data_IF_719428752164
#
_entry.id   IF_719428752164
#
_cell.length_a   1.000
_cell.length_b   1.000
_cell.length_c   1.000
_cell.angle_alpha   90.00
_cell.angle_beta   90.00
_cell.angle_gamma   90.00
#
_symmetry.space_group_name_H-M   'P 1'
#
loop_
_entity.id
_entity.type
_entity.pdbx_description
1 polymer ?
#
# COMPACT_ATOMS: atom_id res chain seq x y z
N UNK A 1 -8.58 10.65 28.56
CA UNK A 1 -9.48 9.75 26.96
C UNK A 1 -10.98 10.45 26.78
N UNK A 2 -11.00 11.37 27.43
CA UNK A 2 -12.63 12.44 26.89
C UNK A 2 -12.23 13.10 25.62
N UNK A 3 -10.92 13.63 25.07
CA UNK A 3 -10.95 14.77 24.03
C UNK A 3 -10.86 13.83 22.67
N UNK A 4 -10.83 11.98 22.45
CA UNK A 4 -10.62 11.46 21.57
C UNK A 4 -12.12 11.23 21.15
N UNK A 5 -13.22 11.50 22.17
CA UNK A 5 -14.73 11.15 22.10
C UNK A 5 -15.16 11.89 21.08
N UNK A 6 -15.00 13.22 21.25
CA UNK A 6 -15.36 14.24 21.06
C UNK A 6 -15.17 14.80 19.40
N UNK A 7 -14.25 14.68 18.81
CA UNK A 7 -13.74 14.39 17.46
C UNK A 7 -14.33 12.95 16.66
N UNK A 8 -14.64 12.27 17.89
CA UNK A 8 -15.55 11.18 17.11
C UNK A 8 -17.09 11.45 16.53
N UNK A 9 -17.72 12.40 17.45
CA UNK A 9 -18.86 12.69 17.13
C UNK A 9 -19.26 13.80 15.99
N UNK A 10 -18.20 14.43 15.31
CA UNK A 10 -18.62 14.64 14.16
C UNK A 10 -18.64 14.30 13.06
N UNK A 11 -19.90 13.87 12.71
CA UNK A 11 -20.53 13.12 11.28
C UNK A 11 -19.48 14.26 10.05
N UNK A 12 -18.87 13.05 9.72
CA UNK A 12 -18.47 12.92 8.56
C UNK A 12 -18.99 13.91 7.00
N UNK A 13 -18.81 14.54 6.85
CA UNK A 13 -19.53 14.82 5.56
C UNK A 13 -19.47 13.80 4.57
N UNK A 14 -20.51 13.68 3.71
CA UNK A 14 -20.75 12.85 2.67
C UNK A 14 -19.97 12.74 1.72
N UNK A 15 -19.43 14.14 0.95
CA UNK A 15 -18.18 14.31 0.50
C UNK A 15 -16.80 14.09 0.80
N UNK A 16 -16.56 14.13 2.17
CA UNK A 16 -15.48 13.59 2.81
C UNK A 16 -15.37 11.88 2.93
N UNK A 17 -16.64 11.59 3.15
CA UNK A 17 -16.81 9.79 2.62
C UNK A 17 -16.31 9.52 1.88
N UNK A 18 -17.23 9.99 0.47
CA UNK A 18 -16.67 9.60 -0.73
C UNK A 18 -15.44 9.76 -1.14
N UNK A 19 -14.94 10.66 -0.94
CA UNK A 19 -13.44 10.77 -1.06
C UNK A 19 -12.13 10.12 -0.07
N UNK A 20 -12.74 9.58 0.87
CA UNK A 20 -11.74 8.55 1.62
C UNK A 20 -12.29 7.03 1.68
N UNK A 21 -13.52 6.80 0.48
CA UNK A 21 -13.88 5.59 -0.14
C UNK A 21 -12.69 5.57 -1.34
N UNK A 22 -13.37 6.75 -2.39
CA UNK A 22 -11.84 6.89 -3.25
C UNK A 22 -10.25 6.57 -3.01
N UNK A 23 -10.36 7.15 -2.43
CA UNK A 23 -8.45 7.05 -1.85
C UNK A 23 -8.76 5.87 -1.34
N UNK A 24 -9.21 4.65 -0.65
CA UNK A 24 -9.40 3.52 0.14
C UNK A 24 -9.41 2.63 -1.65
N UNK A 25 -10.28 3.16 -1.89
CA UNK A 25 -9.97 1.71 -3.53
C UNK A 25 -8.59 1.89 -4.14
N UNK A 26 -8.06 3.62 -4.11
CA UNK A 26 -6.58 4.50 -4.85
C UNK A 26 -5.96 3.39 -4.47
N UNK A 27 -5.71 2.72 -2.88
CA UNK A 27 -4.74 2.57 -2.01
C UNK A 27 -4.54 0.49 -2.16
N UNK A 28 -5.80 0.28 -2.58
CA UNK A 28 -6.12 -1.11 -3.12
C UNK A 28 -5.08 -1.31 -4.39
N UNK A 29 -5.65 -0.69 -5.12
CA UNK A 29 -5.06 -0.72 -6.09
C UNK A 29 -3.10 -0.34 -6.40
N UNK A 30 -2.88 0.69 -5.79
CA UNK A 30 -1.49 0.57 -5.72
C UNK A 30 -0.94 -0.37 -4.79
N UNK A 31 -1.61 -0.91 -4.12
CA UNK A 31 -1.31 -2.16 -3.36
C UNK A 31 -1.04 -3.97 -4.41
N UNK A 32 -1.85 -3.54 -4.98
CA UNK A 32 -1.58 -4.89 -5.72
C UNK A 32 -0.59 -4.93 -7.05
N UNK A 33 -1.03 -3.36 -7.53
CA UNK A 33 0.14 -3.01 -8.55
C UNK A 33 1.72 -3.56 -8.05
N UNK A 34 2.06 -2.79 -6.59
CA UNK A 34 3.24 -3.13 -6.12
C UNK A 34 3.72 -4.84 -5.86
N UNK A 35 2.27 -5.34 -5.49
CA UNK A 35 2.50 -7.11 -5.42
C UNK A 35 2.79 -7.35 -7.33
N UNK A 36 2.49 -7.15 -7.75
CA UNK A 36 2.54 -7.75 -9.78
C UNK A 36 4.02 -7.37 -9.50
N UNK A 37 4.69 -6.16 -9.50
CA UNK A 37 5.56 -5.50 -9.70
C UNK A 37 6.96 -6.21 -8.77
N UNK A 38 6.54 -6.67 -7.48
CA UNK A 38 7.16 -7.53 -6.68
C UNK A 38 7.06 -8.59 -7.46
N UNK A 39 6.36 -9.71 -7.74
CA UNK A 39 6.29 -10.96 -9.37
C UNK A 39 7.36 -10.90 -9.77
N UNK A 40 7.45 -9.78 -10.94
CA UNK A 40 8.33 -9.51 -11.61
C UNK A 40 9.55 -9.61 -11.09
N UNK A 41 9.66 -8.40 -10.34
CA UNK A 41 11.37 -8.06 -9.67
C UNK A 41 11.43 -9.28 -9.13
N UNK A 42 11.33 -10.15 -8.16
CA UNK A 42 11.66 -11.70 -7.93
C UNK A 42 12.28 -12.35 -9.10
N UNK A 43 11.46 -12.59 -9.94
CA UNK A 43 11.43 -13.29 -11.40
C UNK A 43 12.93 -12.91 -12.02
N UNK A 44 13.34 -11.48 -12.22
CA UNK A 44 14.36 -10.71 -13.41
C UNK A 44 15.57 -11.02 -12.49
N UNK A 45 15.05 -11.05 -10.93
CA UNK A 45 16.48 -11.29 -9.80
C UNK A 45 16.74 -13.45 -9.86
N UNK A 46 15.85 -13.85 -10.38
CA UNK A 46 16.49 -15.24 -10.41
C UNK A 46 17.29 -15.46 -11.40
N UNK A 47 16.39 -14.59 -12.65
CA UNK A 47 16.90 -15.20 -14.12
C UNK A 47 18.66 -14.07 -14.18
N UNK A 48 18.33 -13.49 -13.47
CA UNK A 48 20.30 -12.85 -13.34
C UNK A 48 20.76 -13.78 -12.48
N UNK A 49 20.43 -14.69 -11.43
CA UNK A 49 21.34 -14.93 -11.09
C UNK A 49 21.57 -16.74 -11.84
N UNK A 50 20.82 -17.16 -12.77
CA UNK A 50 21.06 -18.25 -13.40
C UNK A 50 21.95 -18.38 -14.32
N UNK A 51 21.90 -16.82 -15.20
CA UNK A 51 22.89 -16.61 -16.10
C UNK A 51 24.21 -15.69 -15.77
N UNK A 52 24.66 -15.98 -14.21
CA UNK A 52 25.57 -15.32 -14.34
C UNK A 52 26.06 -13.89 -14.20
N UNK A 53 25.01 -13.17 -14.67
CA UNK A 53 25.17 -11.76 -14.68
C UNK A 53 25.96 -11.12 -13.81
N UNK A 54 26.90 -10.55 -13.75
CA UNK A 54 28.07 -9.82 -13.33
C UNK A 54 27.37 -9.06 -12.33
N UNK A 55 26.54 -8.80 -11.60
CA UNK A 55 25.91 -7.47 -10.57
C UNK A 55 27.31 -6.90 -10.12
N UNK A 56 27.46 -5.67 -10.48
CA UNK A 56 28.58 -4.82 -9.87
C UNK A 56 27.97 -4.69 -8.29
N UNK A 57 28.79 -4.44 -7.12
CA UNK A 57 28.19 -4.40 -5.59
C UNK A 57 27.38 -3.67 -5.12
N UNK A 58 27.68 -2.54 -5.93
CA UNK A 58 26.94 -1.22 -5.48
C UNK A 58 25.41 -1.24 -6.16
N UNK A 59 24.88 -2.44 -6.88
CA UNK A 59 23.76 -2.39 -7.21
C UNK A 59 22.93 -3.30 -6.65
N UNK A 60 24.18 -4.25 -5.73
CA UNK A 60 22.77 -5.16 -4.57
C UNK A 60 22.21 -4.47 -3.68
N UNK A 61 23.14 -3.62 -2.73
CA UNK A 61 22.64 -2.30 -1.69
C UNK A 61 21.54 -1.69 -2.37
N UNK A 62 21.11 -1.31 -3.46
CA UNK A 62 19.99 -0.45 -3.90
C UNK A 62 18.95 -1.51 -4.28
N UNK A 63 19.05 -2.41 -4.48
CA UNK A 63 18.32 -3.49 -4.55
C UNK A 63 17.56 -4.08 -3.99
N UNK A 64 18.75 -4.18 -2.25
CA UNK A 64 18.26 -4.43 -1.21
C UNK A 64 16.98 -3.45 -0.65
N UNK A 65 17.23 -2.36 -1.15
CA UNK A 65 15.88 -1.21 -0.44
C UNK A 65 15.17 -1.31 -0.92
N UNK A 66 14.89 -1.43 -2.66
CA UNK A 66 14.28 -1.70 -3.51
C UNK A 66 13.32 -2.56 -3.06
N UNK A 67 13.67 -3.59 -2.77
CA UNK A 67 12.56 -4.95 -1.96
C UNK A 67 11.91 -4.62 -0.99
N UNK A 68 12.45 -3.98 0.19
CA UNK A 68 11.91 -3.64 1.32
C UNK A 68 10.77 -2.27 0.92
N UNK A 69 11.22 -1.55 -0.34
CA UNK A 69 10.02 -0.08 -0.17
C UNK A 69 9.26 -1.07 -1.17
N UNK A 70 8.93 -2.10 -1.38
CA UNK A 70 8.42 -2.28 -2.55
C UNK A 70 6.96 -3.35 -1.35
N UNK A 71 7.66 -3.90 -0.39
CA UNK A 71 6.87 -4.64 0.37
C UNK A 71 6.20 -4.02 1.36
N UNK A 72 6.90 -3.05 2.09
CA UNK A 72 6.07 -2.04 2.79
C UNK A 72 5.09 -1.29 2.33
N UNK A 73 5.19 -0.27 0.80
CA UNK A 73 4.12 0.18 0.21
C UNK A 73 2.74 -0.90 -0.07
N UNK A 74 2.87 -2.06 -0.83
CA UNK A 74 1.98 -3.24 -0.58
C UNK A 74 1.46 -3.39 0.56
N UNK A 75 2.32 -3.38 1.62
CA UNK A 75 1.63 -3.70 3.29
C UNK A 75 0.77 -2.34 3.64
N UNK A 76 1.12 -0.75 3.50
CA UNK A 76 0.47 0.33 3.75
C UNK A 76 -0.85 0.21 2.60
N UNK A 77 -0.61 0.18 0.98
CA UNK A 77 -1.56 -0.10 0.23
C UNK A 77 -3.17 -1.05 0.57
N UNK A 78 -2.67 -2.01 1.42
CA UNK A 78 -3.11 -3.01 1.60
C UNK A 78 -4.44 -2.66 2.97
N UNK A 79 -3.17 -2.40 4.19
CA UNK A 79 -3.84 -2.21 5.61
C UNK A 79 -4.67 -0.37 5.13
N UNK A 80 -4.07 0.24 4.78
CA UNK A 80 -4.85 1.61 4.38
C UNK A 80 -5.91 1.72 3.98
N UNK A 81 -6.03 0.93 2.50
CA UNK A 81 -7.40 0.46 1.86
C UNK A 81 -8.21 -0.16 2.66
N UNK A 82 -8.26 -1.12 3.66
CA UNK A 82 -8.49 -2.05 4.61
C UNK A 82 -9.66 -1.11 5.57
N UNK A 83 -8.37 -0.16 6.35
CA UNK A 83 -9.15 1.20 6.82
C UNK A 83 -9.90 2.04 6.66
N UNK A 84 -9.43 2.35 5.85
CA UNK A 84 -10.06 3.40 5.01
C UNK A 84 -11.67 3.02 4.18
N UNK A 85 -11.59 1.75 3.72
CA UNK A 85 -13.03 1.25 3.35
C UNK A 85 -14.00 0.92 4.08
N UNK A 86 -13.37 0.50 5.39
CA UNK A 86 -14.33 0.15 6.54
C UNK A 86 -14.83 1.31 6.68
N UNK A 87 -13.85 2.65 7.25
CA UNK A 87 -14.77 3.43 7.51
C UNK A 87 -15.50 4.61 6.99
N UNK A 88 -15.44 4.39 5.89
CA UNK A 88 -16.30 5.19 4.25
C UNK A 88 -17.81 4.76 4.21
N UNK A 89 -17.26 3.06 3.96
CA UNK A 89 -18.85 1.99 3.94
C UNK A 89 -19.70 2.43 5.33
N UNK A 90 -19.07 2.81 6.45
CA UNK A 90 -20.10 2.14 7.92
C UNK A 90 -20.21 3.76 7.56
N UNK A 91 -19.86 4.82 7.15
CA UNK A 91 -20.37 6.24 7.43
C UNK A 91 -21.43 6.18 6.34
N UNK A 92 -21.35 5.50 5.05
CA UNK A 92 -22.14 5.41 4.20
C UNK A 92 -23.45 4.92 3.80
N UNK A 93 -23.39 3.87 4.87
CA UNK A 93 -24.75 3.05 4.87
C UNK A 93 -25.19 3.53 6.10
N UNK A 94 -24.90 4.00 7.17
CA UNK A 94 -25.89 4.57 8.05
C UNK A 94 -26.10 6.35 7.60
#
# INVERSE_FOLDING_TARGET
MVFLTETAKKSLSTNTLWMLFGIGIGLLIIGVLATIFFIKFKRIKKEAKDNFAVVTGIYKIFRFWQYYAIIIVALVGYVGSLILLTISIEGLVK
#
